data_IF_744522566738
#
_entry.id   IF_744522566738
#
_cell.length_a   1.000
_cell.length_b   1.000
_cell.length_c   1.000
_cell.angle_alpha   90.00
_cell.angle_beta   90.00
_cell.angle_gamma   90.00
#
_symmetry.space_group_name_H-M   'P 1'
#
loop_
_entity.id
_entity.type
_entity.pdbx_description
1 polymer ?
#
# COMPACT_ATOMS: atom_id res chain seq x y z
N UNK A 1 -12.30 10.16 -16.48
CA UNK A 1 -11.55 10.82 -17.44
C UNK A 1 -13.11 10.86 -18.56
N UNK A 2 -14.13 11.68 -18.72
CA UNK A 2 -14.67 11.33 -19.95
C UNK A 2 -14.46 12.17 -21.10
N UNK A 3 -14.78 11.41 -22.32
CA UNK A 3 -14.40 11.89 -23.36
C UNK A 3 -15.40 12.85 -24.26
N UNK A 4 -14.91 14.07 -24.55
CA UNK A 4 -15.82 14.11 -25.81
C UNK A 4 -15.52 13.36 -27.41
N UNK A 5 -16.56 13.16 -27.85
CA UNK A 5 -16.20 12.15 -28.84
C UNK A 5 -16.47 13.13 -30.34
N UNK A 6 -15.28 13.97 -30.66
CA UNK A 6 -15.60 14.41 -32.16
C UNK A 6 -13.46 15.06 -32.43
N UNK A 7 -13.41 14.57 -33.48
CA UNK A 7 -12.11 14.78 -33.54
C UNK A 7 -10.78 13.50 -33.94
N UNK A 8 -10.96 12.61 -33.34
CA UNK A 8 -10.33 11.71 -34.27
C UNK A 8 -9.70 11.17 -35.61
N UNK A 9 -9.37 12.24 -36.35
CA UNK A 9 -8.48 12.39 -37.11
C UNK A 9 -8.11 11.13 -37.91
N UNK A 10 -8.42 10.85 -39.54
CA UNK A 10 -8.40 9.52 -40.22
C UNK A 10 -6.46 9.61 -40.31
N UNK A 11 -5.44 10.25 -39.40
CA UNK A 11 -3.85 10.05 -39.69
C UNK A 11 -3.45 9.10 -38.32
N UNK A 12 -4.59 9.27 -37.45
CA UNK A 12 -4.43 8.42 -36.12
C UNK A 12 -4.64 7.01 -35.96
N UNK A 13 -5.74 6.48 -37.09
CA UNK A 13 -5.91 4.88 -37.22
C UNK A 13 -4.47 4.38 -37.76
N UNK A 14 -3.89 4.88 -38.97
CA UNK A 14 -3.13 3.88 -39.68
C UNK A 14 -1.77 4.23 -38.53
N UNK A 15 -1.28 5.18 -37.61
CA UNK A 15 -0.42 4.82 -36.91
C UNK A 15 -0.60 4.10 -35.80
N UNK A 16 -1.44 3.92 -34.96
CA UNK A 16 -2.53 3.33 -34.09
C UNK A 16 -2.07 1.34 -34.57
N UNK A 17 -3.11 1.48 -35.51
CA UNK A 17 -2.31 -0.21 -36.49
C UNK A 17 -1.11 -0.35 -36.49
N UNK A 18 0.05 0.45 -36.73
CA UNK A 18 1.35 0.38 -37.24
C UNK A 18 1.81 0.20 -35.89
N UNK A 19 1.88 0.72 -34.85
CA UNK A 19 1.73 0.59 -33.74
C UNK A 19 1.72 -0.38 -33.14
N UNK A 20 0.07 -0.98 -33.39
CA UNK A 20 -0.31 -2.08 -32.71
C UNK A 20 0.30 -3.64 -33.70
N UNK A 21 0.27 -3.41 -34.91
CA UNK A 21 1.26 -4.30 -35.93
C UNK A 21 2.89 -4.32 -35.68
N UNK A 22 3.19 -3.75 -35.01
CA UNK A 22 4.69 -3.93 -34.73
C UNK A 22 5.08 -4.23 -33.18
N UNK A 23 3.75 -3.85 -32.55
CA UNK A 23 3.76 -4.73 -30.71
C UNK A 23 3.42 -6.03 -31.29
N UNK A 24 2.92 -6.30 -32.04
CA UNK A 24 2.35 -7.98 -32.37
C UNK A 24 2.98 -8.31 -32.96
N UNK A 25 4.01 -7.85 -34.14
CA UNK A 25 5.34 -8.67 -34.75
C UNK A 25 6.28 -8.69 -33.45
N UNK A 26 6.69 -7.86 -32.97
CA UNK A 26 7.82 -8.17 -32.08
C UNK A 26 7.31 -9.23 -31.00
N UNK A 27 6.19 -8.94 -30.42
CA UNK A 27 5.66 -10.01 -29.66
C UNK A 27 5.26 -11.37 -30.47
N UNK A 28 4.99 -11.63 -31.88
CA UNK A 28 4.85 -13.01 -32.38
C UNK A 28 6.33 -13.33 -32.92
N UNK A 29 7.02 -13.10 -32.43
CA UNK A 29 9.04 -13.50 -33.11
C UNK A 29 9.64 -13.91 -31.99
N UNK A 30 9.11 -14.41 -30.52
CA UNK A 30 9.27 -15.18 -29.53
C UNK A 30 8.75 -16.21 -29.13
N UNK A 31 8.74 -17.64 -29.53
CA UNK A 31 8.81 -18.78 -28.99
C UNK A 31 7.06 -19.47 -29.59
N UNK A 32 7.15 -20.64 -29.80
CA UNK A 32 5.87 -21.33 -30.25
C UNK A 32 4.91 -21.53 -28.94
N UNK A 33 3.97 -21.61 -28.78
CA UNK A 33 2.98 -22.14 -27.73
C UNK A 33 3.43 -23.75 -27.41
N UNK A 34 4.15 -24.25 -26.45
CA UNK A 34 4.09 -24.85 -26.29
C UNK A 34 3.20 -25.70 -25.86
N UNK A 35 2.58 -26.92 -26.73
CA UNK A 35 1.68 -27.95 -25.79
C UNK A 35 1.78 -28.64 -25.15
N UNK A 36 0.79 -29.15 -23.88
CA UNK A 36 1.16 -30.06 -22.90
C UNK A 36 1.99 -31.50 -23.44
N UNK A 37 2.90 -31.43 -22.89
CA UNK A 37 3.73 -32.56 -23.10
C UNK A 37 5.41 -32.36 -23.99
N UNK A 38 5.50 -31.16 -24.20
CA UNK A 38 7.11 -30.52 -24.87
C UNK A 38 8.10 -31.19 -23.98
N UNK A 39 9.52 -31.15 -24.90
CA UNK A 39 10.46 -31.87 -24.17
C UNK A 39 11.03 -30.07 -22.89
N UNK A 40 10.64 -29.95 -21.87
CA UNK A 40 11.71 -28.58 -21.39
C UNK A 40 10.35 -27.78 -20.86
N UNK A 41 9.12 -28.31 -19.88
CA UNK A 41 8.03 -27.71 -19.27
C UNK A 41 9.21 -28.13 -17.76
N UNK A 42 9.41 -26.85 -17.18
CA UNK A 42 10.21 -26.60 -15.94
C UNK A 42 9.27 -27.91 -14.89
N UNK A 43 9.84 -28.33 -14.24
CA UNK A 43 9.30 -29.51 -12.94
C UNK A 43 9.36 -28.90 -11.97
N UNK A 44 8.31 -28.73 -10.90
CA UNK A 44 8.54 -28.48 -9.71
C UNK A 44 9.53 -29.36 -8.56
N UNK A 45 10.33 -28.45 -8.25
CA UNK A 45 11.81 -29.29 -7.19
C UNK A 45 12.76 -29.30 -8.17
N UNK A 46 13.03 -28.91 -9.45
CA UNK A 46 14.26 -28.82 -9.70
C UNK A 46 15.04 -27.90 -8.96
N UNK A 47 16.31 -28.16 -8.48
CA UNK A 47 17.25 -27.40 -7.75
C UNK A 47 17.84 -26.16 -8.48
N UNK A 48 17.43 -24.93 -8.95
CA UNK A 48 18.35 -24.14 -10.04
C UNK A 48 16.64 -23.01 -9.73
N UNK A 49 17.58 -21.16 -9.79
CA UNK A 49 17.05 -20.38 -9.99
C UNK A 49 16.45 -20.30 -11.27
N UNK A 50 15.31 -20.26 -11.73
CA UNK A 50 15.07 -20.14 -13.43
C UNK A 50 14.74 -18.28 -13.18
N UNK A 51 16.00 -17.65 -13.86
CA UNK A 51 16.07 -15.97 -13.70
C UNK A 51 15.84 -16.13 -15.13
N UNK A 52 14.00 -15.63 -15.71
CA UNK A 52 14.28 -15.52 -17.12
C UNK A 52 13.25 -13.80 -17.08
N UNK A 53 14.12 -13.03 -18.08
CA UNK A 53 13.95 -11.86 -18.74
C UNK A 53 12.37 -11.54 -19.11
N UNK A 54 11.53 -11.13 -18.70
CA UNK A 54 9.80 -10.57 -18.79
C UNK A 54 9.61 -9.36 -19.56
N UNK A 55 9.22 -9.90 -20.68
CA UNK A 55 9.31 -8.24 -21.79
C UNK A 55 7.86 -8.31 -21.20
N UNK A 56 8.11 -6.65 -21.11
CA UNK A 56 6.65 -6.10 -20.65
C UNK A 56 6.85 -4.60 -21.61
N UNK A 57 5.79 -3.98 -22.32
CA UNK A 57 6.18 -2.89 -23.16
C UNK A 57 5.99 -1.90 -21.82
N UNK A 58 6.78 -0.65 -21.90
CA UNK A 58 6.81 0.47 -21.19
C UNK A 58 6.28 1.83 -22.00
N UNK A 59 5.24 2.22 -21.66
CA UNK A 59 4.00 3.18 -22.00
C UNK A 59 4.01 4.71 -20.94
N UNK A 60 4.07 5.63 -21.45
CA UNK A 60 3.92 6.96 -20.57
C UNK A 60 3.00 7.90 -21.45
N UNK A 61 2.44 8.74 -20.27
CA UNK A 61 1.80 9.99 -21.18
C UNK A 61 0.32 9.33 -22.54
N UNK A 62 0.58 9.95 -23.57
CA UNK A 62 -0.29 9.77 -24.44
C UNK A 62 -0.55 8.48 -25.07
N UNK A 63 0.65 7.79 -25.32
CA UNK A 63 1.13 6.32 -25.58
C UNK A 63 0.38 5.56 -24.47
N UNK A 64 0.66 5.33 -23.21
CA UNK A 64 0.06 4.70 -22.00
C UNK A 64 -1.66 4.93 -22.40
N UNK A 65 -2.31 6.16 -22.32
CA UNK A 65 -3.50 6.11 -22.66
C UNK A 65 -4.25 5.41 -23.92
N UNK A 66 -3.37 5.49 -24.83
CA UNK A 66 -3.81 4.91 -25.71
C UNK A 66 -3.99 3.09 -25.69
N UNK A 67 -3.18 2.69 -25.33
CA UNK A 67 -2.84 1.08 -25.00
C UNK A 67 -3.86 0.94 -23.91
N UNK A 68 -3.88 1.50 -23.21
CA UNK A 68 -5.71 1.35 -22.08
C UNK A 68 -6.81 1.37 -22.39
N UNK A 69 -6.59 2.09 -23.30
CA UNK A 69 -8.03 2.43 -24.27
C UNK A 69 -8.09 0.80 -25.03
N UNK A 70 -6.77 0.92 -26.21
CA UNK A 70 -7.31 -0.51 -26.63
C UNK A 70 -7.51 -1.66 -25.98
N UNK A 71 -6.83 -1.76 -24.70
CA UNK A 71 -6.79 -2.95 -23.80
C UNK A 71 -8.12 -3.17 -23.38
N UNK A 72 -8.97 -2.08 -22.95
CA UNK A 72 -10.14 -2.02 -21.84
C UNK A 72 -11.70 -2.27 -23.15
N UNK A 73 -11.48 -1.29 -23.97
CA UNK A 73 -12.29 -1.07 -25.02
C UNK A 73 -12.55 -1.62 -26.41
N UNK A 74 -11.55 -1.96 -26.77
CA UNK A 74 -10.82 -2.58 -28.33
C UNK A 74 -11.70 -4.00 -28.65
N UNK A 75 -11.96 -4.83 -29.62
CA UNK A 75 -11.91 -6.20 -29.61
C UNK A 75 -11.25 -6.85 -29.70
N UNK A 76 -9.72 -5.66 -29.85
CA UNK A 76 -8.04 -6.49 -29.85
C UNK A 76 -7.79 -7.18 -28.37
N UNK A 77 -8.75 -6.07 -27.59
CA UNK A 77 -7.70 -6.44 -25.63
C UNK A 77 -7.61 -7.73 -25.56
N UNK A 78 -8.89 -8.76 -25.56
CA UNK A 78 -8.47 -10.19 -25.29
C UNK A 78 -7.73 -10.79 -26.19
N UNK A 79 -7.17 -10.47 -27.18
CA UNK A 79 -6.14 -11.16 -27.91
C UNK A 79 -4.79 -10.73 -27.31
N UNK A 80 -4.99 -9.04 -27.08
CA UNK A 80 -3.55 -8.64 -26.57
C UNK A 80 -2.93 -9.22 -25.44
N UNK A 81 -3.96 -9.26 -24.42
CA UNK A 81 -4.11 -9.99 -23.34
C UNK A 81 -3.42 -11.14 -23.18
N UNK A 82 -4.14 -12.06 -24.06
CA UNK A 82 -3.88 -13.54 -23.85
C UNK A 82 -2.33 -13.66 -24.55
N UNK A 83 -1.51 -12.79 -25.26
CA UNK A 83 -0.27 -12.63 -25.60
C UNK A 83 0.43 -12.49 -24.21
N UNK A 84 0.30 -11.56 -24.31
CA UNK A 84 1.06 -11.21 -22.44
C UNK A 84 1.13 -11.89 -21.62
N UNK A 85 -0.13 -12.67 -21.30
CA UNK A 85 -0.44 -13.33 -19.92
C UNK A 85 0.42 -14.83 -20.85
N UNK A 86 0.54 -15.36 -21.85
CA UNK A 86 1.42 -16.52 -22.23
C UNK A 86 3.06 -16.11 -22.59
N UNK A 87 3.30 -14.87 -22.44
CA UNK A 87 4.88 -14.47 -23.23
C UNK A 87 5.36 -14.19 -21.73
N UNK A 88 4.51 -13.83 -20.59
CA UNK A 88 4.79 -13.53 -18.99
C UNK A 88 4.97 -15.48 -18.48
N UNK A 89 4.74 -16.09 -18.83
CA UNK A 89 4.71 -17.42 -18.17
C UNK A 89 3.51 -17.58 -17.45
N UNK A 90 2.44 -16.96 -17.12
CA UNK A 90 1.18 -17.38 -16.48
C UNK A 90 0.46 -18.35 -16.79
N UNK A 91 0.86 -18.47 -18.28
CA UNK A 91 0.19 -20.03 -18.17
C UNK A 91 1.02 -21.47 -17.66
N UNK A 92 2.52 -21.15 -17.88
CA UNK A 92 3.05 -22.41 -17.23
C UNK A 92 3.08 -22.63 -16.07
N UNK A 93 2.33 -21.20 -14.99
CA UNK A 93 2.93 -20.94 -13.66
C UNK A 93 1.20 -21.66 -13.29
N UNK A 94 -0.09 -21.42 -14.42
CA UNK A 94 -0.95 -22.57 -13.99
C UNK A 94 -0.72 -24.00 -14.20
N UNK A 95 -0.14 -24.07 -15.03
CA UNK A 95 0.08 -25.60 -15.46
C UNK A 95 0.75 -26.12 -14.46
N UNK A 96 1.99 -25.39 -13.82
CA UNK A 96 2.39 -25.88 -12.68
C UNK A 96 1.46 -26.09 -11.44
N UNK A 97 0.92 -25.21 -11.26
CA UNK A 97 -0.21 -25.56 -10.44
C UNK A 97 -1.05 -26.28 -10.10
N UNK A 98 -1.18 -26.84 -11.79
CA UNK A 98 -1.79 -28.17 -11.75
C UNK A 98 -1.29 -29.63 -11.63
N UNK A 99 0.19 -29.48 -11.71
CA UNK A 99 1.28 -30.64 -11.32
C UNK A 99 1.39 -30.33 -9.96
N UNK A 100 1.33 -29.02 -9.40
CA UNK A 100 1.35 -29.23 -7.65
C UNK A 100 -0.27 -29.43 -7.26
N UNK A 101 -0.87 -29.57 -7.89
CA UNK A 101 -2.33 -30.73 -7.58
C UNK A 101 -1.89 -32.03 -6.53
N UNK A 102 -1.01 -31.97 -5.73
CA UNK A 102 -0.54 -33.46 -4.87
C UNK A 102 -1.74 -34.57 -5.14
N UNK A 103 -1.68 -35.44 -5.02
CA UNK A 103 -3.68 -36.02 -4.65
C UNK A 103 -3.37 -36.12 -2.99
N UNK A 104 -4.68 -35.33 -2.66
CA UNK A 104 -4.79 -35.27 -1.06
C UNK A 104 -4.37 -33.91 -0.82
N UNK A 105 -3.90 -32.83 -1.09
CA UNK A 105 -3.09 -31.72 -0.84
C UNK A 105 -4.42 -30.86 -1.37
N UNK A 106 -5.57 -29.89 -0.14
CA UNK A 106 -6.45 -29.07 -0.61
C UNK A 106 -5.74 -27.69 -0.86
N UNK A 107 -6.16 -27.17 -1.79
CA UNK A 107 -6.11 -25.90 -2.78
C UNK A 107 -6.94 -25.06 -1.48
N UNK A 108 -5.69 -24.17 -0.47
CA UNK A 108 -6.59 -23.46 0.43
C UNK A 108 -6.17 -21.96 0.26
N UNK A 109 -7.57 -21.52 0.45
CA UNK A 109 -7.61 -19.82 0.06
C UNK A 109 -6.87 -18.90 1.32
N UNK A 110 -6.21 -19.79 2.03
CA UNK A 110 -5.53 -19.34 3.41
C UNK A 110 -3.95 -19.86 3.66
N UNK A 111 -2.79 -18.84 3.79
CA UNK A 111 -1.25 -19.66 3.74
C UNK A 111 -1.94 -20.41 5.36
N UNK A 112 -1.27 -21.98 5.19
CA UNK A 112 -1.35 -22.35 6.60
C UNK A 112 0.11 -22.59 6.86
N UNK A 113 0.38 -21.87 7.86
CA UNK A 113 1.38 -22.40 8.99
C UNK A 113 1.17 -23.68 9.68
N UNK A 114 1.52 -24.67 9.58
CA UNK A 114 1.69 -25.78 10.17
C UNK A 114 2.54 -25.68 11.43
N UNK A 115 1.62 -25.26 12.45
CA UNK A 115 2.15 -25.17 13.52
C UNK A 115 1.96 -26.47 14.44
N UNK A 116 2.98 -27.23 15.06
CA UNK A 116 2.82 -28.10 16.45
C UNK A 116 2.08 -27.54 17.51
N UNK A 117 1.38 -28.21 18.08
CA UNK A 117 0.53 -28.11 19.45
C UNK A 117 1.83 -27.48 20.84
N UNK A 118 2.86 -27.57 20.12
CA UNK A 118 3.47 -26.95 21.28
C UNK A 118 4.01 -25.59 20.81
N UNK A 119 3.90 -25.60 19.62
CA UNK A 119 4.45 -23.75 18.97
C UNK A 119 2.93 -23.01 19.25
N UNK A 120 2.21 -23.87 19.17
CA UNK A 120 0.60 -23.06 18.95
C UNK A 120 0.65 -23.08 20.69
N UNK A 121 0.90 -22.96 21.41
CA UNK A 121 0.85 -23.46 22.96
C UNK A 121 1.89 -22.54 23.27
N UNK A 122 3.01 -22.43 22.74
CA UNK A 122 3.89 -21.54 22.63
C UNK A 122 3.77 -20.02 22.08
N UNK A 123 3.04 -20.18 21.43
CA UNK A 123 2.57 -18.69 20.79
C UNK A 123 1.06 -18.36 21.44
N UNK A 124 0.51 -18.95 21.85
CA UNK A 124 -0.52 -18.42 22.77
C UNK A 124 -0.15 -17.99 24.16
N UNK A 125 0.45 -19.25 25.21
CA UNK A 125 1.53 -18.31 25.68
C UNK A 125 2.49 -16.91 25.90
N UNK A 126 2.91 -16.77 24.59
CA UNK A 126 3.66 -15.72 24.39
C UNK A 126 2.32 -14.44 24.17
N UNK A 127 1.44 -14.31 23.46
CA UNK A 127 0.05 -13.57 23.11
C UNK A 127 -0.53 -13.50 24.61
N UNK A 128 -0.17 -13.97 25.51
CA UNK A 128 -0.96 -13.80 26.82
C UNK A 128 -0.07 -13.56 28.00
N UNK A 129 1.16 -13.45 27.52
CA UNK A 129 2.26 -13.33 28.38
C UNK A 129 3.41 -12.50 28.14
N UNK A 130 3.26 -11.65 27.01
CA UNK A 130 2.97 -10.00 26.69
C UNK A 130 1.60 -9.56 26.78
N UNK A 131 1.16 -9.05 27.91
CA UNK A 131 0.12 -8.08 27.65
C UNK A 131 0.43 -6.97 26.68
N UNK A 132 -0.33 -6.77 25.80
CA UNK A 132 -0.27 -5.21 24.91
C UNK A 132 0.01 -4.09 26.01
N UNK A 133 -0.90 -4.22 26.93
CA UNK A 133 -0.70 -3.27 28.34
C UNK A 133 1.16 -2.74 29.05
N UNK A 134 1.31 -4.39 29.02
CA UNK A 134 2.65 -4.11 29.98
C UNK A 134 3.93 -3.37 28.52
N UNK A 135 3.35 -4.18 27.50
CA UNK A 135 4.74 -3.80 26.43
C UNK A 135 4.46 -2.16 25.95
N UNK A 136 3.12 -1.41 25.90
CA UNK A 136 2.86 -0.32 25.60
C UNK A 136 3.15 0.30 27.31
N UNK A 137 3.60 0.32 28.31
CA UNK A 137 3.88 0.76 29.77
C UNK A 137 5.12 0.61 29.61
N UNK A 138 6.05 -0.78 29.49
CA UNK A 138 7.71 -0.37 29.88
C UNK A 138 8.27 0.04 28.88
N UNK A 139 7.85 0.15 27.83
CA UNK A 139 8.70 0.71 26.45
C UNK A 139 9.38 -0.76 26.29
N UNK A 140 10.54 -0.27 24.44
CA UNK A 140 11.33 -0.90 24.15
C UNK A 140 12.61 -0.70 25.28
N UNK A 141 12.72 0.21 25.25
CA UNK A 141 13.72 1.22 26.04
C UNK A 141 14.37 1.84 24.88
N UNK A 142 15.31 2.78 25.41
CA UNK A 142 16.41 3.49 24.36
C UNK A 142 16.81 3.16 22.82
N UNK A 143 16.47 3.74 22.00
CA UNK A 143 17.06 3.78 20.48
C UNK A 143 18.30 3.72 20.46
N UNK A 144 19.21 2.82 20.41
CA UNK A 144 20.58 2.59 19.87
C UNK A 144 21.15 4.24 18.97
N UNK A 145 21.68 4.78 20.00
CA UNK A 145 22.73 6.34 19.17
C UNK A 145 23.08 6.02 17.66
N UNK A 146 22.70 4.67 17.19
CA UNK A 146 24.09 5.08 16.22
C UNK A 146 23.44 4.95 15.23
N UNK A 147 22.18 5.26 14.66
CA UNK A 147 21.19 5.57 12.88
C UNK A 147 21.82 7.01 13.38
N UNK A 148 22.45 7.31 11.73
CA UNK A 148 22.91 8.85 11.61
C UNK A 148 21.69 9.80 11.58
N UNK A 149 20.84 9.74 11.05
CA UNK A 149 19.45 10.63 11.55
C UNK A 149 19.01 10.52 12.64
N UNK A 150 18.52 11.50 13.49
CA UNK A 150 17.36 11.66 14.46
C UNK A 150 16.00 11.75 14.31
N UNK A 151 15.44 10.51 14.07
CA UNK A 151 13.86 10.31 13.99
C UNK A 151 13.38 10.79 15.49
N UNK A 152 12.55 11.05 15.99
CA UNK A 152 11.77 11.50 16.86
C UNK A 152 11.08 9.80 17.28
N UNK A 153 11.31 9.01 18.30
CA UNK A 153 10.79 7.96 18.44
C UNK A 153 9.30 8.01 19.37
N UNK A 154 8.33 7.00 19.27
CA UNK A 154 7.27 6.94 20.29
C UNK A 154 7.77 6.86 21.69
N UNK A 155 8.94 6.41 22.48
CA UNK A 155 9.24 6.62 23.41
C UNK A 155 9.97 8.39 23.83
N UNK A 156 10.15 8.92 22.64
CA UNK A 156 10.97 10.39 23.11
C UNK A 156 9.24 11.23 23.41
N UNK A 157 8.28 10.74 22.25
CA UNK A 157 7.65 11.72 22.77
C UNK A 157 6.56 11.01 24.51
N UNK A 158 6.09 9.86 24.63
CA UNK A 158 5.83 9.88 25.68
C UNK A 158 6.89 9.95 27.23
N UNK A 159 7.88 10.10 26.95
CA UNK A 159 8.99 10.64 27.76
C UNK A 159 8.90 12.33 27.72
N UNK A 160 8.61 12.87 27.10
CA UNK A 160 8.57 14.58 26.80
C UNK A 160 7.51 14.68 27.54
N UNK A 161 6.16 14.44 27.19
CA UNK A 161 4.93 14.03 27.48
C UNK A 161 4.55 13.72 29.69
N UNK A 162 5.07 12.79 29.73
CA UNK A 162 5.08 12.20 31.14
C UNK A 162 6.03 13.07 32.23
N UNK A 163 6.97 13.60 31.30
CA UNK A 163 7.45 14.68 31.97
C UNK A 163 7.28 16.49 31.95
N UNK A 164 6.12 16.24 31.60
CA UNK A 164 5.32 17.52 31.10
C UNK A 164 6.29 18.49 30.41
N UNK A 165 7.49 18.59 30.23
CA UNK A 165 8.24 19.35 29.45
C UNK A 165 7.48 20.18 27.68
N UNK A 166 6.36 19.11 27.38
CA UNK A 166 5.76 19.77 26.69
C UNK A 166 4.64 18.61 26.41
N UNK A 167 2.91 19.39 25.88
CA UNK A 167 1.85 18.83 25.41
C UNK A 167 1.98 18.30 24.26
N UNK A 168 0.63 17.08 24.30
CA UNK A 168 0.55 16.76 23.27
C UNK A 168 -0.40 17.46 22.33
N UNK A 169 -0.92 18.46 22.49
CA UNK A 169 -1.50 19.75 21.71
C UNK A 169 -0.67 20.33 21.22
N UNK A 170 0.25 21.11 21.91
CA UNK A 170 1.62 21.72 21.44
C UNK A 170 2.52 21.21 20.47
N UNK A 171 2.54 20.16 20.71
CA UNK A 171 3.57 19.08 19.61
C UNK A 171 2.42 18.88 18.41
N UNK A 172 1.31 18.89 18.29
CA UNK A 172 0.59 18.31 17.32
C UNK A 172 0.35 19.85 16.72
N UNK A 173 0.10 21.07 17.52
CA UNK A 173 -0.33 22.20 16.63
C UNK A 173 1.04 22.94 16.06
N UNK A 174 2.06 22.61 17.23
CA UNK A 174 3.10 23.68 16.60
C UNK A 174 3.87 23.27 15.97
N UNK A 175 4.20 21.61 15.86
CA UNK A 175 5.00 20.54 15.08
C UNK A 175 4.15 19.69 14.13
N UNK A 176 3.39 18.92 14.28
CA UNK A 176 2.58 18.30 13.51
C UNK A 176 2.37 18.87 12.01
N UNK A 177 1.38 19.78 12.60
CA UNK A 177 0.27 20.44 11.40
C UNK A 177 0.85 21.37 10.56
N UNK A 178 1.94 22.08 11.33
CA UNK A 178 3.02 22.79 10.98
C UNK A 178 3.68 22.05 9.92
N UNK A 179 4.30 21.38 10.14
CA UNK A 179 4.58 20.27 8.87
C UNK A 179 3.98 19.74 7.85
N UNK A 180 2.45 19.42 8.27
CA UNK A 180 2.01 19.33 6.93
C UNK A 180 1.74 20.34 5.89
N UNK A 181 1.53 21.74 6.39
CA UNK A 181 1.43 22.36 5.56
C UNK A 181 2.72 23.12 5.11
N UNK A 182 3.95 22.83 5.24
CA UNK A 182 5.16 23.06 5.03
C UNK A 182 5.48 21.94 3.82
N UNK A 183 4.95 21.04 3.91
CA UNK A 183 5.43 19.82 3.02
C UNK A 183 4.50 19.55 2.32
N UNK A 184 3.83 20.27 2.43
CA UNK A 184 2.12 19.96 1.09
C UNK A 184 2.89 19.65 0.24
N UNK A 185 3.67 20.22 -0.61
CA UNK A 185 4.27 19.54 -1.84
C UNK A 185 4.70 18.54 -2.12
N UNK A 186 4.70 17.19 -1.02
CA UNK A 186 5.32 16.30 -0.62
C UNK A 186 4.24 15.05 -0.93
N UNK A 187 2.90 15.75 -0.76
CA UNK A 187 1.48 15.46 -1.14
C UNK A 187 1.39 13.61 -0.45
N UNK A 188 1.53 13.91 0.71
CA UNK A 188 1.74 12.64 1.64
C UNK A 188 0.30 11.91 2.45
N UNK A 189 -0.66 13.15 2.48
CA UNK A 189 -2.02 13.04 3.06
C UNK A 189 -3.18 12.81 2.29
N UNK A 190 -4.33 12.14 1.89
CA UNK A 190 -5.23 12.28 1.18
C UNK A 190 -5.94 12.69 1.72
N UNK A 191 -6.12 12.83 2.91
CA UNK A 191 -6.78 13.54 4.17
C UNK A 191 -6.18 13.89 4.99
N UNK A 192 -6.79 14.71 5.89
CA UNK A 192 -5.83 15.82 6.97
C UNK A 192 -7.41 15.86 7.93
N UNK A 193 -7.61 15.13 9.43
CA UNK A 193 -8.46 15.45 9.70
C UNK A 193 -8.46 16.79 10.94
N UNK A 194 -8.10 17.73 10.58
CA UNK A 194 -7.48 18.92 10.91
C UNK A 194 -8.11 19.30 12.84
N UNK A 195 -10.22 19.29 12.27
CA UNK A 195 -10.33 20.02 13.85
C UNK A 195 -10.62 18.54 14.77
N UNK A 196 -10.72 17.25 14.27
CA UNK A 196 -10.52 15.76 14.86
C UNK A 196 -9.32 15.68 15.70
N UNK A 197 -8.30 16.46 15.08
CA UNK A 197 -6.62 16.09 15.54
C UNK A 197 -6.53 17.07 16.98
N UNK A 198 -6.88 18.37 16.74
CA UNK A 198 -6.46 18.73 17.97
C UNK A 198 -7.35 18.70 19.25
N UNK A 199 -9.26 18.06 19.07
CA UNK A 199 -9.69 17.60 19.67
C UNK A 199 -8.80 16.38 20.96
N UNK A 200 -8.11 15.26 19.61
CA UNK A 200 -7.85 13.98 20.25
C UNK A 200 -6.77 14.66 21.15
N UNK A 201 -6.10 15.63 20.79
CA UNK A 201 -5.05 16.21 21.44
C UNK A 201 -5.16 16.97 22.69
N UNK A 202 -6.21 17.26 22.86
CA UNK A 202 -6.59 17.97 23.99
C UNK A 202 -7.39 17.00 24.78
N UNK A 203 -7.83 16.19 24.56
CA UNK A 203 -8.54 14.82 25.54
C UNK A 203 -6.92 14.04 25.82
N UNK A 204 -5.89 14.03 25.18
CA UNK A 204 -4.93 13.13 25.51
C UNK A 204 -4.23 14.60 27.01
N UNK A 205 -4.06 15.45 26.30
CA UNK A 205 -3.37 16.76 27.25
C UNK A 205 -4.08 16.78 29.10
N UNK A 206 -5.59 16.55 28.89
CA UNK A 206 -6.41 16.20 30.15
C UNK A 206 -6.08 14.98 30.80
N UNK A 207 -5.68 14.33 30.22
CA UNK A 207 -4.96 12.69 31.02
C UNK A 207 -3.76 12.79 31.43
N UNK A 208 -2.95 13.52 30.51
CA UNK A 208 -1.38 13.68 31.15
C UNK A 208 -1.68 14.75 31.99
N UNK A 209 -2.08 15.77 32.28
CA UNK A 209 -2.40 16.68 33.50
C UNK A 209 -3.11 16.04 35.10
N UNK A 210 -3.60 14.92 34.74
CA UNK A 210 -4.05 13.79 36.22
C UNK A 210 -3.30 12.86 36.52
N UNK A 211 -1.87 12.51 35.13
CA UNK A 211 -0.98 11.36 35.57
C UNK A 211 -1.73 10.15 35.05
N UNK A 212 -2.95 10.08 33.81
CA UNK A 212 -3.39 8.57 33.64
C UNK A 212 -3.46 8.99 32.08
N UNK A 213 -2.25 8.68 31.53
CA UNK A 213 -2.28 8.20 30.08
C UNK A 213 -2.73 7.15 29.80
N UNK A 214 -3.21 6.96 28.72
CA UNK A 214 -3.70 5.25 28.12
C UNK A 214 -2.53 4.36 28.19
N UNK A 215 -1.46 4.89 27.03
CA UNK A 215 -0.49 4.34 26.67
C UNK A 215 0.72 4.86 26.75
N UNK A 216 1.90 3.81 25.83
CA UNK A 216 2.80 4.91 25.58
C UNK A 216 2.40 5.86 23.85
N UNK A 217 0.88 5.10 23.47
CA UNK A 217 0.88 5.78 22.38
C UNK A 217 -0.27 6.82 22.47
N UNK A 218 -0.33 7.11 24.03
CA UNK A 218 -0.99 8.08 24.06
C UNK A 218 -0.67 9.50 23.77
N UNK A 219 -1.08 10.65 22.62
CA UNK A 219 -0.88 11.75 22.23
C UNK A 219 0.21 11.44 21.37
N UNK A 220 0.83 10.27 20.56
CA UNK A 220 1.59 10.52 19.34
C UNK A 220 0.37 10.38 17.35
N UNK A 221 1.48 10.95 17.32
CA UNK A 221 0.86 11.15 15.49
C UNK A 221 0.83 10.15 14.92
N UNK A 222 0.02 9.54 14.41
CA UNK A 222 -0.64 8.70 13.64
C UNK A 222 -0.97 8.91 11.96
N UNK A 223 -0.28 8.40 11.03
CA UNK A 223 -1.44 8.52 9.50
C UNK A 223 -1.53 7.26 9.34
N UNK A 224 -3.13 7.14 8.89
CA UNK A 224 -3.83 5.96 8.86
C UNK A 224 -3.55 5.80 7.18
N UNK A 225 -3.21 4.24 6.64
CA UNK A 225 -3.41 4.30 5.31
C UNK A 225 -4.51 4.63 4.76
N UNK A 226 -4.82 5.23 3.23
CA UNK A 226 -6.05 5.36 2.43
C UNK A 226 -6.89 4.20 2.10
N UNK A 227 -7.29 3.01 2.92
CA UNK A 227 -7.48 1.53 2.76
C UNK A 227 -7.96 1.22 4.03
N UNK A 228 -7.52 1.58 4.92
CA UNK A 228 -8.22 1.41 6.40
C UNK A 228 -9.39 2.29 6.59
N UNK A 229 -10.57 1.70 6.91
CA UNK A 229 -11.87 2.82 7.47
C UNK A 229 -11.32 3.84 8.87
N UNK A 230 -11.61 5.03 8.50
CA UNK A 230 -11.85 6.01 9.53
C UNK A 230 -13.23 6.50 9.64
N UNK A 231 -14.22 6.27 11.07
CA UNK A 231 -15.42 6.80 10.95
C UNK A 231 -15.25 8.36 10.93
N UNK A 232 -16.31 8.24 10.15
CA UNK A 232 -16.95 10.20 9.42
C UNK A 232 -16.24 10.17 7.97
N UNK A 233 -14.99 9.48 7.66
CA UNK A 233 -14.12 9.92 6.41
C UNK A 233 -14.49 8.86 5.54
N UNK A 234 -14.40 9.24 4.33
CA UNK A 234 -14.94 8.63 2.78
C UNK A 234 -13.37 8.16 2.62
N UNK A 235 -12.62 6.95 2.57
CA UNK A 235 -11.99 5.87 2.06
C UNK A 235 -11.95 6.12 0.61
N UNK A 236 -10.88 6.29 -0.36
CA UNK A 236 -10.82 6.41 -1.68
C UNK A 236 -9.60 5.70 -2.19
N UNK A 237 -9.34 4.47 -1.67
CA UNK A 237 -8.34 3.53 -1.62
C UNK A 237 -7.31 3.88 -2.79
N UNK A 238 -6.96 5.76 -2.81
CA UNK A 238 -6.12 5.99 -3.59
C UNK A 238 -6.37 6.78 -5.11
N UNK A 239 -7.86 6.19 -5.55
CA UNK A 239 -8.54 6.95 -6.50
C UNK A 239 -8.99 7.95 -6.23
N UNK A 240 -9.54 8.95 -7.73
CA UNK A 240 -10.64 10.20 -7.59
C UNK A 240 -11.58 9.52 -7.45
N UNK A 241 -12.46 8.27 -7.47
CA UNK A 241 -13.84 7.58 -7.48
C UNK A 241 -13.68 6.35 -6.13
N UNK A 242 -14.10 6.63 -5.28
CA UNK A 242 -14.13 5.20 -4.11
C UNK A 242 -14.81 4.19 -4.90
N UNK A 243 -14.47 3.17 -4.37
CA UNK A 243 -14.69 1.83 -4.85
C UNK A 243 -16.15 1.40 -3.49
N UNK A 244 -17.08 1.14 -4.72
CA UNK A 244 -18.27 0.61 -3.79
C UNK A 244 -19.19 1.27 -2.73
N UNK A 245 -18.92 1.95 -2.37
CA UNK A 245 -19.42 3.21 -1.35
C UNK A 245 -18.63 4.58 -1.06
N UNK A 246 -19.51 5.39 -1.41
CA UNK A 246 -18.89 6.92 -1.44
C UNK A 246 -19.22 7.37 -0.27
N UNK A 247 -19.90 6.60 0.48
CA UNK A 247 -20.11 7.16 2.03
C UNK A 247 -18.82 7.26 3.23
N UNK A 248 -19.13 8.21 3.76
CA UNK A 248 -18.13 7.75 5.08
C UNK A 248 -18.09 6.44 5.73
N UNK A 249 -17.35 6.34 6.23
CA UNK A 249 -17.34 4.98 6.83
C UNK A 249 -17.91 5.40 7.94
N UNK A 250 -18.80 4.24 8.95
CA UNK A 250 -19.87 4.33 9.71
C UNK A 250 -18.77 3.97 11.54
N UNK A 251 -17.93 3.15 11.40
CA UNK A 251 -16.58 2.24 12.24
C UNK A 251 -15.60 2.70 11.49
N UNK A 252 -14.48 2.64 12.85
CA UNK A 252 -13.07 2.55 12.36
C UNK A 252 -12.48 1.06 11.97
N UNK A 253 -11.83 0.81 11.19
CA UNK A 253 -11.13 -0.68 10.92
C UNK A 253 -10.60 -0.74 12.41
N UNK A 254 -10.52 -2.30 12.81
CA UNK A 254 -10.12 -2.57 14.09
C UNK A 254 -8.67 -2.50 14.52
N UNK A 255 -7.94 -2.36 13.71
CA UNK A 255 -6.16 -1.80 13.73
C UNK A 255 -6.47 0.13 14.08
N UNK A 256 -7.54 0.80 13.75
CA UNK A 256 -7.90 2.35 13.77
C UNK A 256 -8.11 2.25 14.99
N UNK A 257 -9.55 1.51 15.86
CA UNK A 257 -9.63 1.44 16.93
C UNK A 257 -9.02 1.03 18.11
N UNK A 258 -8.44 -0.20 17.67
CA UNK A 258 -7.32 -0.04 18.88
C UNK A 258 -6.10 1.13 19.16
N UNK A 259 -5.72 1.76 17.95
CA UNK A 259 -5.05 3.35 18.06
C UNK A 259 -5.56 4.17 18.91
N UNK A 260 -6.86 4.38 18.90
CA UNK A 260 -7.47 5.38 19.31
C UNK A 260 -7.71 4.72 20.79
N UNK A 261 -8.21 3.35 21.35
CA UNK A 261 -8.20 2.85 22.57
C UNK A 261 -6.89 3.44 23.14
N UNK A 262 -5.55 3.15 23.01
CA UNK A 262 -4.52 3.23 23.05
C UNK A 262 -4.18 4.49 23.56
N UNK A 263 -5.15 5.80 22.63
CA UNK A 263 -4.35 7.23 22.55
C UNK A 263 -3.93 7.77 21.75
N UNK A 264 -3.49 7.15 20.90
CA UNK A 264 -2.83 7.58 19.64
C UNK A 264 -3.55 8.91 19.03
N UNK A 265 -3.26 9.38 18.77
CA UNK A 265 -4.22 11.11 17.81
C UNK A 265 -3.96 10.32 16.31
N UNK A 266 -4.76 9.95 15.20
CA UNK A 266 -4.56 9.76 13.74
C UNK A 266 -5.09 11.22 13.28
N UNK A 267 -3.80 11.73 12.56
CA UNK A 267 -3.76 12.67 11.66
C UNK A 267 -4.65 13.10 10.59
N UNK A 268 -4.84 11.81 9.94
CA UNK A 268 -5.52 11.32 8.68
C UNK A 268 -5.29 10.19 8.38
N UNK A 269 -5.45 10.39 6.73
CA UNK A 269 -5.62 9.36 5.63
C UNK A 269 -4.00 9.27 4.87
N UNK A 270 -3.28 8.62 4.78
CA UNK A 270 -2.08 9.02 3.86
C UNK A 270 -2.52 8.85 2.58
N UNK A 271 -1.46 9.00 1.64
CA UNK A 271 -1.55 8.51 0.22
C UNK A 271 -1.44 7.31 -0.12
N UNK A 272 -1.79 6.42 -1.10
CA UNK A 272 -1.72 5.39 -1.42
C UNK A 272 -1.86 5.49 -2.65
N UNK A 273 -1.03 4.67 -3.71
CA UNK A 273 -1.41 3.58 -4.71
C UNK A 273 -2.46 3.05 -5.21
N UNK A 274 -3.50 3.33 -6.35
CA UNK A 274 -4.76 3.38 -6.43
C UNK A 274 -4.96 1.66 -6.05
N UNK A 275 -5.58 1.61 -5.33
CA UNK A 275 -6.23 0.00 -4.59
C UNK A 275 -5.25 -0.69 -3.98
N UNK A 276 -4.21 -0.47 -4.38
CA UNK A 276 -3.05 -1.35 -4.12
C UNK A 276 -1.88 -1.97 -5.43
N UNK A 277 -2.97 -1.48 -6.52
CA UNK A 277 -2.21 -2.95 -7.31
C UNK A 277 -0.66 -2.12 -8.10
N UNK A 278 -0.17 -1.07 -7.93
CA UNK A 278 1.18 -0.84 -8.34
C UNK A 278 2.11 -0.69 -6.94
N UNK A 279 3.32 -1.34 -7.05
CA UNK A 279 4.44 -0.84 -6.07
C UNK A 279 5.19 0.42 -6.07
N UNK A 280 4.83 1.12 -7.64
CA UNK A 280 5.31 2.50 -7.75
C UNK A 280 4.96 3.77 -6.40
N UNK A 281 3.89 3.48 -5.66
CA UNK A 281 3.59 4.35 -4.85
C UNK A 281 2.98 6.01 -5.72
N UNK A 282 2.51 5.99 -6.99
CA UNK A 282 1.42 7.30 -7.47
C UNK A 282 0.20 6.97 -7.13
N UNK A 283 -0.31 8.17 -6.64
CA UNK A 283 -1.79 8.09 -6.56
C UNK A 283 -2.15 9.28 -7.56
N UNK A 284 -3.55 8.55 -8.42
CA UNK A 284 -3.89 10.04 -9.01
C UNK A 284 -4.78 10.99 -8.46
N UNK A 285 -5.39 10.08 -7.24
CA UNK A 285 -5.83 11.47 -6.08
C UNK A 285 -5.27 12.75 -5.90
N UNK A 286 -4.34 12.19 -5.17
CA UNK A 286 -3.17 13.05 -4.68
C UNK A 286 -2.18 13.60 -5.54
N UNK A 287 -1.91 13.13 -6.95
CA UNK A 287 -0.61 13.44 -7.59
C UNK A 287 0.51 13.38 -7.07
N UNK A 288 1.03 12.38 -6.38
CA UNK A 288 2.10 12.10 -5.14
C UNK A 288 2.07 10.89 -4.51
N UNK A 289 2.86 10.41 -3.65
CA UNK A 289 3.46 11.36 -2.95
C UNK A 289 5.16 11.31 -3.69
N UNK A 290 6.00 12.22 -3.13
CA UNK A 290 6.74 12.26 -3.70
C UNK A 290 8.03 11.63 -2.83
N UNK A 291 9.29 11.29 -3.17
CA UNK A 291 10.54 10.96 -2.02
C UNK A 291 11.17 11.88 -1.58
N UNK A 292 11.40 11.74 -0.44
CA UNK A 292 11.61 13.10 0.82
C UNK A 292 12.97 13.01 0.50
N UNK A 293 13.76 11.75 0.33
CA UNK A 293 15.09 11.82 -0.38
C UNK A 293 15.43 12.42 -1.16
N UNK A 294 15.00 12.31 -2.41
CA UNK A 294 15.35 12.22 -3.60
C UNK A 294 13.67 12.25 -4.84
N UNK A 295 13.77 13.68 -4.63
CA UNK A 295 11.83 14.03 -5.61
C UNK A 295 11.93 13.43 -7.18
N UNK A 296 13.41 13.14 -7.53
CA UNK A 296 13.28 12.42 -9.15
C UNK A 296 13.32 10.72 -9.26
N UNK A 297 13.06 10.32 -7.80
CA UNK A 297 12.51 9.18 -7.91
C UNK A 297 11.09 8.55 -6.96
N UNK A 298 11.28 7.31 -7.11
CA UNK A 298 9.66 6.91 -6.64
C UNK A 298 9.70 6.75 -5.37
N UNK A 299 8.51 7.01 -4.14
CA UNK A 299 8.47 6.68 -2.54
C UNK A 299 8.39 5.25 -2.86
N UNK A 300 8.14 4.83 -4.04
CA UNK A 300 6.88 3.12 -4.34
C UNK A 300 5.88 2.90 -3.31
N UNK A 301 5.50 1.75 -3.34
CA UNK A 301 4.18 1.71 -2.72
C UNK A 301 3.79 0.20 -2.10
N UNK A 302 2.55 -0.13 -1.91
CA UNK A 302 1.76 0.94 -2.65
C UNK A 302 1.29 1.60 -1.12
N UNK A 303 1.85 1.66 0.14
CA UNK A 303 1.95 2.29 1.31
C UNK A 303 2.67 3.55 1.38
N UNK A 304 2.33 4.26 0.32
CA UNK A 304 3.27 5.44 0.10
C UNK A 304 3.59 6.81 0.52
N UNK A 305 2.47 7.07 0.80
CA UNK A 305 2.27 8.00 1.75
C UNK A 305 2.32 7.96 3.27
N UNK A 306 2.21 6.69 3.16
CA UNK A 306 2.57 6.25 5.01
C UNK A 306 3.83 6.43 5.02
N UNK A 307 5.15 6.14 4.08
CA UNK A 307 6.55 5.66 3.81
C UNK A 307 6.97 7.41 3.99
N UNK A 308 6.42 8.32 3.16
CA UNK A 308 6.87 9.66 3.26
C UNK A 308 6.09 10.76 4.55
#
# INVERSE_FOLDING_TARGET
IFFRPHVMNLYVWPVLIAIVVSLLFEFASEQAILGPGHPGVPILGQEGYDLRVLPAPSATGWLLQALAFIWSRSPLGPIIRRVLLNQNGLVVLREMGHQAQVAGAPLLFHPICRVSDAEQLRYQQQAQAMPLQKALQDGLGPMPASMGQQYWSVEDYAHAYRSKRVKPSEVIGQRVLKGIRELEHLKMWAEVLQEEVMAQAGASDARFAIGQPLSMLDGVPIGVKDMLDVAGHTILGGSLCPIGCPNPAIHDDPTVTQLRMLGAIIIGTTTMSEFGVTPLGFSAHAQGPWNPYNRSHYPCGSSSGSAV
#
